data_IF_110003915503
#
_entry.id   IF_110003915503
#
_cell.length_a   1.000
_cell.length_b   1.000
_cell.length_c   1.000
_cell.angle_alpha   90.00
_cell.angle_beta   90.00
_cell.angle_gamma   90.00
#
_symmetry.space_group_name_H-M   'P 1'
#
loop_
_entity.id
_entity.type
_entity.pdbx_description
1 polymer ?
#
# COMPACT_ATOMS: atom_id res chain seq x y z
N UNK A 1 13.73 -17.94 -1.94
CA UNK A 1 13.09 -16.71 -1.40
C UNK A 1 14.14 -15.33 -1.94
N UNK A 2 13.48 -14.79 -2.91
CA UNK A 2 13.98 -13.62 -3.09
C UNK A 2 12.95 -12.79 -2.99
N UNK A 3 13.32 -11.22 -2.50
CA UNK A 3 12.30 -10.59 -2.04
C UNK A 3 12.18 -9.58 -3.01
N UNK A 4 10.88 -9.03 -3.11
CA UNK A 4 9.82 -9.04 -4.58
C UNK A 4 10.48 -7.68 -5.22
N UNK A 5 11.75 -7.06 -5.18
CA UNK A 5 12.50 -6.07 -5.17
C UNK A 5 14.04 -6.19 -5.03
N UNK A 6 14.73 -6.54 -6.80
CA UNK A 6 16.13 -6.55 -6.86
C UNK A 6 17.10 -5.39 -5.35
N UNK A 7 17.85 -5.88 -4.22
CA UNK A 7 18.58 -5.26 -2.86
C UNK A 7 18.73 -4.28 -4.10
N UNK A 8 19.59 -2.90 -3.66
CA UNK A 8 20.06 -2.31 -4.64
C UNK A 8 21.48 -2.99 -4.46
N UNK A 9 22.28 -2.77 -5.77
CA UNK A 9 23.63 -3.27 -5.88
C UNK A 9 24.84 -3.10 -4.73
N UNK A 10 25.30 -3.62 -4.06
CA UNK A 10 26.54 -3.54 -3.40
C UNK A 10 27.74 -3.08 -3.94
N UNK A 11 27.73 -2.59 -5.16
CA UNK A 11 28.99 -2.45 -5.86
C UNK A 11 29.43 -1.29 -6.08
N UNK A 12 30.80 -1.40 -5.03
CA UNK A 12 31.87 -0.13 -4.45
C UNK A 12 32.25 0.95 -4.96
N UNK A 13 32.10 0.72 -6.82
CA UNK A 13 32.04 1.72 -7.62
C UNK A 13 30.98 2.69 -7.52
N UNK A 14 29.74 2.28 -7.18
CA UNK A 14 28.38 3.25 -7.10
C UNK A 14 28.97 4.66 -6.14
N UNK A 15 28.40 5.61 -5.90
CA UNK A 15 28.40 6.91 -5.17
C UNK A 15 27.08 6.01 -4.21
N UNK A 16 27.69 6.43 -2.67
CA UNK A 16 26.94 6.13 -1.55
C UNK A 16 25.62 6.50 -2.01
N UNK A 17 24.59 5.31 -1.35
CA UNK A 17 22.98 5.57 -1.46
C UNK A 17 22.40 6.60 -0.96
N UNK A 18 21.96 7.48 -1.11
CA UNK A 18 21.24 8.59 -0.56
C UNK A 18 20.47 7.78 1.04
N UNK A 19 20.75 8.25 1.97
CA UNK A 19 19.60 7.70 3.17
C UNK A 19 18.24 7.66 2.96
N UNK A 20 17.66 8.98 2.35
CA UNK A 20 16.44 9.11 1.82
C UNK A 20 15.97 8.03 1.21
N UNK A 21 16.75 7.20 0.22
CA UNK A 21 16.16 6.53 -0.55
C UNK A 21 15.99 5.31 -0.06
N UNK A 22 16.96 4.63 0.65
CA UNK A 22 17.40 3.63 2.09
C UNK A 22 15.97 3.66 2.41
N UNK A 23 15.73 4.90 2.74
CA UNK A 23 14.12 5.11 3.97
C UNK A 23 13.13 4.64 2.79
N UNK A 24 12.59 5.41 1.89
CA UNK A 24 11.82 5.01 0.51
C UNK A 24 11.92 3.34 -0.03
N UNK A 25 12.99 3.25 0.21
CA UNK A 25 13.46 1.61 -0.39
C UNK A 25 12.31 0.56 0.30
N UNK A 26 12.33 0.81 1.55
CA UNK A 26 11.74 0.48 2.89
C UNK A 26 10.43 0.38 3.30
N UNK A 27 9.33 1.45 3.07
CA UNK A 27 8.58 1.64 2.99
C UNK A 27 7.71 1.16 1.67
N UNK A 28 8.58 1.42 0.43
CA UNK A 28 7.85 0.51 -0.96
C UNK A 28 6.88 0.07 -0.88
N UNK A 29 7.26 -1.31 0.03
CA UNK A 29 6.16 -2.19 0.32
C UNK A 29 4.78 -1.98 0.46
N UNK A 30 4.94 -1.03 1.36
CA UNK A 30 3.37 -0.49 1.88
C UNK A 30 2.85 0.11 0.74
N UNK A 31 3.72 1.02 0.56
CA UNK A 31 3.08 1.87 -0.59
C UNK A 31 2.27 0.73 -1.94
N UNK A 32 3.34 -0.25 -2.22
CA UNK A 32 2.87 -1.03 -3.19
C UNK A 32 1.79 -1.76 -2.81
N UNK A 33 1.67 -2.71 -1.70
CA UNK A 33 0.48 -3.45 -1.15
C UNK A 33 -0.72 -2.72 -1.38
N UNK A 34 -1.16 -1.43 -1.10
CA UNK A 34 -2.10 -0.46 -0.25
C UNK A 34 -3.15 -0.44 -2.18
N UNK A 35 -2.05 -0.75 -3.11
CA UNK A 35 -3.02 -1.07 -4.32
C UNK A 35 -3.72 -2.17 -4.85
N UNK A 36 -3.59 -2.89 -3.99
CA UNK A 36 -3.79 -4.69 -3.47
C UNK A 36 -3.80 -5.11 -4.98
N UNK A 37 -4.94 -6.18 -5.56
CA UNK A 37 -5.02 -7.30 -6.10
C UNK A 37 -4.49 -7.08 -7.67
N UNK A 38 -4.91 -5.62 -8.11
CA UNK A 38 -5.32 -5.00 -9.50
C UNK A 38 -3.80 -4.60 -9.75
N UNK A 39 -2.69 -4.09 -8.87
CA UNK A 39 -1.20 -3.66 -9.17
C UNK A 39 -0.66 -5.14 -9.17
N UNK A 40 -1.06 -5.89 -7.85
CA UNK A 40 -0.22 -7.07 -8.06
C UNK A 40 -0.51 -8.08 -9.29
N UNK A 41 -1.62 -7.83 -10.00
CA UNK A 41 -1.86 -8.90 -11.46
C UNK A 41 -1.15 -8.10 -12.35
N UNK A 42 -1.04 -6.91 -12.16
CA UNK A 42 -0.30 -6.24 -13.55
C UNK A 42 1.03 -6.23 -13.76
N UNK A 43 2.16 -6.31 -12.31
CA UNK A 43 3.35 -6.28 -11.81
C UNK A 43 3.31 -8.28 -11.79
N UNK A 44 2.71 -8.93 -11.99
CA UNK A 44 2.96 -10.62 -12.09
C UNK A 44 2.21 -11.36 -13.40
N UNK A 45 2.27 -10.52 -14.45
CA UNK A 45 1.29 -11.11 -15.61
C UNK A 45 1.60 -12.88 -16.00
N UNK A 46 2.51 -13.19 -15.41
CA UNK A 46 3.08 -14.76 -15.87
C UNK A 46 2.65 -15.77 -14.50
N UNK A 47 2.49 -14.90 -13.04
CA UNK A 47 1.95 -15.73 -11.92
C UNK A 47 0.63 -15.77 -11.37
N UNK A 48 -0.08 -14.82 -12.42
CA UNK A 48 -1.74 -14.44 -11.97
C UNK A 48 -2.74 -15.75 -11.77
N UNK A 49 -2.21 -16.76 -12.63
CA UNK A 49 -2.90 -18.53 -12.57
C UNK A 49 -2.63 -19.40 -11.23
N UNK A 50 -1.63 -19.08 -11.07
CA UNK A 50 -1.09 -20.16 -9.30
C UNK A 50 -1.53 -19.09 -8.65
N UNK A 51 -1.32 -17.73 -8.33
CA UNK A 51 -1.07 -17.22 -7.47
C UNK A 51 -2.93 -16.44 -7.08
N UNK A 52 -3.75 -16.50 -8.18
CA UNK A 52 -5.06 -16.17 -8.14
C UNK A 52 -6.08 -17.74 -7.36
N UNK A 53 -5.45 -18.63 -7.80
CA UNK A 53 -5.97 -19.60 -6.71
C UNK A 53 -5.74 -19.87 -5.55
N UNK A 54 -4.41 -19.68 -5.39
CA UNK A 54 -3.69 -19.23 -3.62
C UNK A 54 -3.99 -17.96 -3.16
N UNK A 55 -4.61 -17.04 -3.77
CA UNK A 55 -5.06 -15.87 -3.26
C UNK A 55 -6.91 -16.32 -2.57
N UNK A 56 -7.79 -17.68 -3.43
CA UNK A 56 -8.35 -18.08 -2.89
C UNK A 56 -8.80 -18.31 -1.83
N UNK A 57 -7.41 -19.15 -0.84
CA UNK A 57 -7.55 -19.42 0.31
C UNK A 57 -7.71 -18.21 1.12
N UNK A 58 -7.63 -17.38 1.04
CA UNK A 58 -8.22 -15.78 1.85
C UNK A 58 -9.40 -15.81 1.92
N UNK A 59 -10.19 -16.52 1.35
CA UNK A 59 -11.61 -15.77 1.38
C UNK A 59 -12.88 -15.87 2.21
N UNK A 60 -11.89 -16.83 3.22
CA UNK A 60 -13.17 -16.89 4.06
C UNK A 60 -12.65 -16.75 6.01
N UNK A 61 -11.59 -16.05 6.04
CA UNK A 61 -11.41 -15.31 7.20
C UNK A 61 -12.59 -14.61 7.73
N UNK A 62 -13.37 -14.50 8.75
CA UNK A 62 -14.40 -13.82 9.29
C UNK A 62 -14.02 -12.94 10.33
N UNK A 63 -13.04 -12.64 10.47
CA UNK A 63 -12.27 -11.71 11.36
C UNK A 63 -11.19 -10.76 11.05
N UNK A 64 -10.54 -10.55 9.83
CA UNK A 64 -9.67 -9.60 9.38
C UNK A 64 -10.38 -7.96 9.30
N UNK A 65 -9.50 -7.20 10.43
CA UNK A 65 -9.81 -6.34 10.04
C UNK A 65 -9.63 -5.27 8.68
N UNK A 66 -10.37 -6.04 7.96
CA UNK A 66 -10.36 -5.81 6.62
C UNK A 66 -11.78 -4.99 5.79
N UNK A 67 -12.41 -4.36 5.64
CA UNK A 67 -13.37 -3.90 4.83
C UNK A 67 -13.15 -3.38 3.38
N UNK A 68 -14.09 -3.91 2.50
CA UNK A 68 -14.06 -3.57 1.27
C UNK A 68 -13.80 -4.42 0.14
N UNK A 69 -13.25 -5.84 0.68
CA UNK A 69 -12.46 -6.20 0.18
C UNK A 69 -13.42 -7.97 0.51
N UNK A 70 -14.49 -7.95 -0.40
CA UNK A 70 -15.49 -9.04 -0.52
C UNK A 70 -15.14 -10.54 -1.31
N UNK A 71 -13.93 -10.46 -1.92
CA UNK A 71 -13.61 -11.45 -2.07
C UNK A 71 -11.69 -11.94 -1.82
N UNK A 72 -11.45 -10.89 -0.73
CA UNK A 72 -10.63 -11.22 -0.19
C UNK A 72 -8.77 -10.92 -0.65
N UNK A 73 -8.88 -10.82 -2.12
CA UNK A 73 -8.45 -10.08 -3.16
C UNK A 73 -6.72 -9.25 -2.74
N UNK A 74 -7.70 -8.77 -2.04
CA UNK A 74 -6.93 -7.30 -2.03
C UNK A 74 -6.21 -7.37 -0.68
N UNK A 75 -6.18 -8.12 0.38
CA UNK A 75 -5.72 -8.29 1.78
C UNK A 75 -4.66 -9.36 1.52
N UNK A 76 -4.88 -10.75 0.83
CA UNK A 76 -4.08 -11.25 0.21
C UNK A 76 -2.83 -11.24 -0.89
N UNK A 77 -3.25 -9.77 -1.80
CA UNK A 77 -2.27 -9.33 -2.51
C UNK A 77 -1.35 -8.30 -1.70
N UNK A 78 -1.89 -7.67 -0.63
CA UNK A 78 -1.61 -6.34 0.57
C UNK A 78 -0.36 -7.95 1.26
N UNK A 79 -0.56 -8.81 1.59
CA UNK A 79 -0.10 -9.26 2.59
C UNK A 79 1.69 -10.02 1.66
N UNK A 80 1.06 -10.65 0.13
CA UNK A 80 1.96 -11.18 -0.44
C UNK A 80 3.05 -10.00 -0.76
N UNK A 81 2.38 -8.73 -1.09
CA UNK A 81 3.73 -7.99 -1.37
C UNK A 81 4.42 -7.47 0.13
N UNK A 82 3.79 -7.17 1.18
CA UNK A 82 3.92 -6.17 2.45
C UNK A 82 4.89 -7.49 2.86
N UNK A 83 4.65 -8.35 3.12
CA UNK A 83 5.19 -9.45 3.51
C UNK A 83 4.85 -9.83 4.99
N UNK A 84 4.16 -9.02 5.06
CA UNK A 84 3.41 -8.76 6.95
C UNK A 84 3.14 -10.08 7.16
N UNK A 85 3.66 -10.21 8.58
CA UNK A 85 2.41 -10.48 9.63
C UNK A 85 0.93 -10.42 9.93
N UNK A 86 0.14 -11.92 9.74
CA UNK A 86 -1.32 -11.34 10.33
C UNK A 86 -1.66 -10.85 10.97
N UNK A 87 -1.06 -10.70 12.65
CA UNK A 87 -1.14 -9.74 13.38
C UNK A 87 -0.82 -8.34 13.44
N UNK A 88 0.50 -7.79 12.38
CA UNK A 88 0.99 -6.69 12.29
C UNK A 88 -0.04 -5.75 11.10
N UNK A 89 -1.40 -6.38 10.48
CA UNK A 89 -2.36 -5.79 10.01
C UNK A 89 -3.65 -4.98 10.71
N UNK A 90 -2.98 -4.25 11.36
CA UNK A 90 -4.02 -3.07 12.01
C UNK A 90 -5.62 -3.03 12.07
N UNK A 91 -5.47 -2.21 10.58
CA UNK A 91 -6.42 -2.42 9.66
C UNK A 91 -6.81 -1.88 8.25
N UNK A 92 -7.61 -2.50 7.36
CA UNK A 92 -7.68 -1.74 6.10
C UNK A 92 -8.87 -1.72 5.41
N UNK A 93 -8.89 -0.60 4.72
CA UNK A 93 -10.46 -0.22 3.68
C UNK A 93 -9.57 -0.57 2.73
N UNK A 94 -10.14 -0.98 1.94
CA UNK A 94 -10.37 -1.68 0.38
C UNK A 94 -11.65 -0.75 -0.50
N UNK A 95 -12.39 0.12 0.50
CA UNK A 95 -13.88 1.06 -0.02
C UNK A 95 -13.22 2.15 -0.55
N UNK A 96 -13.58 2.55 -2.07
CA UNK A 96 -12.86 3.35 -2.68
C UNK A 96 -14.41 4.20 -3.42
N UNK A 97 -14.31 5.20 -2.66
CA UNK A 97 -15.22 6.39 -3.81
C UNK A 97 -14.68 7.51 -3.68
N UNK A 98 -15.81 8.57 -4.05
CA UNK A 98 -14.83 9.82 -4.44
C UNK A 98 -14.67 10.93 -3.07
N UNK A 99 -13.37 11.28 -3.28
CA UNK A 99 -12.70 11.52 -1.59
C UNK A 99 -12.33 10.63 -0.47
N UNK A 100 -12.72 9.56 -1.04
CA UNK A 100 -12.35 8.33 -0.05
C UNK A 100 -11.27 7.17 -0.36
N UNK A 101 -10.27 7.82 0.02
CA UNK A 101 -9.29 6.59 -1.00
C UNK A 101 -9.21 5.54 -0.18
N UNK A 102 -8.58 4.58 -0.46
CA UNK A 102 -8.25 3.43 0.06
C UNK A 102 -6.67 3.16 0.80
N UNK A 103 -6.79 2.51 2.07
CA UNK A 103 -5.86 2.95 2.72
C UNK A 103 -5.49 1.42 3.77
N UNK A 104 -4.45 1.52 4.72
CA UNK A 104 -4.36 0.42 5.35
C UNK A 104 -3.50 1.31 6.97
N UNK A 105 -3.54 0.22 8.13
CA UNK A 105 -2.52 0.73 9.09
C UNK A 105 -2.00 -0.52 9.30
N UNK A 106 -0.67 -0.40 9.51
CA UNK A 106 0.38 -1.60 9.67
C UNK A 106 1.26 -1.20 10.93
N UNK A 107 1.42 -2.43 11.66
CA UNK A 107 2.44 -1.91 12.55
C UNK A 107 3.53 -2.35 11.67
N UNK A 108 5.35 -1.86 11.79
CA UNK A 108 6.19 -2.24 11.01
C UNK A 108 7.50 -2.07 12.20
N UNK A 109 7.60 -3.29 12.68
CA UNK A 109 8.62 -3.88 13.95
C UNK A 109 9.88 -3.52 13.83
N UNK A 110 10.25 -3.58 12.24
CA UNK A 110 11.93 -3.48 12.30
C UNK A 110 12.14 -1.36 12.23
N UNK A 111 11.15 -0.97 12.41
CA UNK A 111 11.19 0.63 12.10
C UNK A 111 10.95 1.06 13.75
N UNK A 112 9.79 0.10 14.18
CA UNK A 112 9.65 0.40 15.89
C UNK A 112 7.81 1.42 15.73
N UNK A 113 7.72 1.37 14.04
CA UNK A 113 6.62 2.76 13.68
C UNK A 113 5.01 1.87 13.57
N UNK A 114 3.69 2.84 13.27
CA UNK A 114 2.96 2.12 12.94
C UNK A 114 2.59 3.02 11.35
N UNK A 115 2.58 2.54 10.29
CA UNK A 115 2.21 2.88 8.90
C UNK A 115 1.13 3.10 8.77
N UNK A 116 0.43 4.21 8.02
CA UNK A 116 -0.36 4.54 7.42
C UNK A 116 0.02 4.47 5.61
N UNK A 117 -0.17 3.28 5.27
CA UNK A 117 -0.36 3.19 3.65
C UNK A 117 -1.83 3.63 2.91
N UNK A 118 -1.58 5.08 2.35
CA UNK A 118 -2.58 5.90 1.59
C UNK A 118 -2.79 5.38 0.11
N UNK A 119 -3.45 4.69 -0.93
CA UNK A 119 -3.18 4.60 -2.08
C UNK A 119 -3.42 5.98 -2.78
N UNK A 120 -2.74 5.59 -3.52
CA UNK A 120 -2.92 6.79 -5.08
C UNK A 120 -3.95 6.57 -6.19
N UNK A 121 -3.90 7.13 -7.40
CA UNK A 121 -4.50 6.69 -8.54
C UNK A 121 -4.62 5.57 -8.71
N UNK A 122 -5.58 4.78 -8.76
CA UNK A 122 -5.70 3.50 -9.43
C UNK A 122 -7.22 3.37 -10.21
N UNK A 123 -8.13 4.11 -9.87
CA UNK A 123 -9.42 3.71 -10.84
C UNK A 123 -9.58 5.14 -11.10
N UNK A 124 -11.13 5.08 -11.90
CA UNK A 124 -11.21 6.00 -11.90
C UNK A 124 -12.18 7.57 -10.69
N UNK A 125 -12.73 6.71 -9.73
CA UNK A 125 -12.88 7.38 -8.92
C UNK A 125 -11.63 8.69 -8.05
N UNK A 126 -10.45 7.60 -8.33
CA UNK A 126 -9.45 8.29 -8.12
C UNK A 126 -8.94 9.65 -8.58
N UNK A 127 -9.17 9.27 -10.07
CA UNK A 127 -8.72 10.27 -11.31
C UNK A 127 -9.81 11.74 -10.73
N UNK A 128 -10.76 11.38 -10.46
CA UNK A 128 -11.92 12.33 -10.21
C UNK A 128 -11.46 13.19 -9.41
N UNK A 129 -11.03 12.01 -8.33
CA UNK A 129 -10.78 13.26 -6.76
C UNK A 129 -9.82 13.84 -7.12
N UNK A 130 -8.25 13.33 -8.29
CA UNK A 130 -7.04 14.05 -8.17
C UNK A 130 -7.83 15.62 -9.41
N UNK A 131 -8.64 15.10 -9.98
CA UNK A 131 -8.67 16.79 -10.87
C UNK A 131 -9.46 17.40 -10.24
N UNK A 132 -10.43 17.22 -9.19
CA UNK A 132 -10.89 18.25 -8.42
C UNK A 132 -10.31 19.10 -7.36
N UNK A 133 -8.92 19.01 -7.48
CA UNK A 133 -8.23 19.81 -6.97
C UNK A 133 -8.34 21.40 -7.13
N UNK A 134 -9.62 21.73 -6.18
CA UNK A 134 -9.70 23.30 -6.34
C UNK A 134 -9.15 23.44 -4.63
N UNK A 135 -8.52 25.00 -4.48
CA UNK A 135 -8.19 25.41 -3.48
C UNK A 135 -9.01 25.55 -2.29
N UNK A 136 -8.19 24.84 -0.87
CA UNK A 136 -9.48 25.22 0.00
C UNK A 136 -8.70 26.41 1.25
N UNK A 137 -9.42 26.89 2.29
CA UNK A 137 -8.33 27.24 2.95
C UNK A 137 -8.98 26.24 4.08
N UNK A 138 -7.12 26.08 4.66
CA UNK A 138 -6.99 25.25 5.78
C UNK A 138 -6.65 25.62 6.97
N UNK A 139 -6.96 25.77 7.89
CA UNK A 139 -6.60 25.94 9.36
C UNK A 139 -5.56 24.84 9.98
N UNK A 140 -4.57 25.19 10.14
CA UNK A 140 -3.77 24.13 11.26
C UNK A 140 -3.23 24.78 12.69
N UNK A 141 -4.16 24.42 13.07
CA UNK A 141 -3.73 24.43 14.86
C UNK A 141 -2.29 25.34 14.96
N UNK A 142 -1.66 26.20 15.31
CA UNK A 142 -0.82 26.94 15.46
C UNK A 142 0.53 27.19 14.46
N UNK A 143 -0.08 26.99 13.67
CA UNK A 143 0.62 27.64 12.32
C UNK A 143 -0.64 28.65 11.43
N UNK A 144 -1.74 28.72 11.92
CA UNK A 144 -2.89 29.80 11.18
C UNK A 144 -3.16 29.11 10.14
N UNK A 145 -4.36 29.92 8.73
CA UNK A 145 -4.68 29.75 7.68
C UNK A 145 -3.51 29.72 6.39
N UNK A 146 -3.59 28.55 6.07
CA UNK A 146 -2.76 28.17 4.53
C UNK A 146 -3.61 27.98 3.74
N UNK A 147 -3.40 28.53 2.65
CA UNK A 147 -4.08 28.10 1.46
C UNK A 147 -3.64 26.83 0.48
N UNK A 148 -4.17 25.78 0.45
CA UNK A 148 -3.80 24.62 -0.13
C UNK A 148 -4.46 23.84 -1.43
#
# INVERSE_FOLDING_TARGET
EEGLYPRPSNDPSLPPIEPAVVEADHFAKYYLGVYGSVLYAYMHPCRCACDVLCLRSWICRPSSPVHGDCMGLNAAALQKVTQLEEDCLLYASFINELYHPVYFIALDRARQCIVLAIRGTLSLADTATDLDAQPDDFAIDGVGRVLV
#
